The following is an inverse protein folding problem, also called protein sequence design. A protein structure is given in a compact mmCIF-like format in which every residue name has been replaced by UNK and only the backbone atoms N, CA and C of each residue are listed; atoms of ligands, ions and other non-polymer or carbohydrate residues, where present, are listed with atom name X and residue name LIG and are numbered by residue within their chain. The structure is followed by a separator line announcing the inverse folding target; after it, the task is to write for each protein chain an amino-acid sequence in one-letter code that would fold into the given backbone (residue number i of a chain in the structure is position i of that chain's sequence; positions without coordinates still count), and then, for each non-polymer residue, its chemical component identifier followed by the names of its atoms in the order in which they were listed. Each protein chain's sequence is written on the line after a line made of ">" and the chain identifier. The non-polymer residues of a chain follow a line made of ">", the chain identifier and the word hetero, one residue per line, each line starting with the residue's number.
data_IF_112820836514
#
_entry.id   IF_112820836514
#
_cell.length_a   1.000
_cell.length_b   1.000
_cell.length_c   1.000
_cell.angle_alpha   90.00
_cell.angle_beta   90.00
_cell.angle_gamma   90.00
#
_symmetry.space_group_name_H-M   'P 1'
#
loop_
_entity.id
_entity.type
_entity.pdbx_description
1 polymer ?
#
# COMPACT_ATOMS: atom_id res chain seq x y z
N UNK A 1 30.01 -20.35 -7.65
CA UNK A 1 29.94 -20.32 -6.64
C UNK A 1 28.41 -19.53 -5.69
N UNK A 2 28.28 -20.63 -5.18
CA UNK A 2 27.12 -19.91 -4.49
C UNK A 2 27.43 -18.86 -3.27
N UNK A 3 26.85 -17.42 -4.00
CA UNK A 3 27.10 -16.44 -3.03
C UNK A 3 26.33 -16.69 -1.80
N UNK A 4 27.31 -16.16 -0.54
CA UNK A 4 26.41 -16.18 0.72
C UNK A 4 24.72 -15.35 0.94
N UNK A 5 24.13 -16.43 1.31
CA UNK A 5 22.61 -15.74 1.73
C UNK A 5 22.18 -14.22 1.91
N UNK A 6 23.78 -13.87 2.82
CA UNK A 6 23.23 -12.59 3.53
C UNK A 6 24.04 -11.05 2.17
N UNK A 7 24.37 -11.66 1.57
CA UNK A 7 25.43 -11.07 0.22
C UNK A 7 23.92 -10.94 -0.84
N UNK A 8 23.63 -12.26 -1.28
CA UNK A 8 22.37 -12.40 -2.26
C UNK A 8 21.01 -11.32 -1.77
N UNK A 9 20.74 -11.47 -0.19
CA UNK A 9 20.03 -10.38 0.30
C UNK A 9 20.30 -9.08 -0.02
N UNK A 10 21.27 -8.53 0.13
CA UNK A 10 22.18 -7.36 0.01
C UNK A 10 21.60 -6.76 -1.04
N UNK A 11 22.50 -7.39 -2.21
CA UNK A 11 22.15 -7.59 -4.08
C UNK A 11 20.70 -7.15 -4.11
N UNK A 12 20.20 -7.85 -3.85
CA UNK A 12 18.28 -7.76 -4.09
C UNK A 12 18.24 -6.50 -3.56
N UNK A 13 18.46 -6.13 -2.05
CA UNK A 13 18.40 -5.04 -1.44
C UNK A 13 18.32 -3.84 -2.71
N UNK A 14 19.70 -4.01 -2.52
CA UNK A 14 20.63 -2.84 -3.72
C UNK A 14 19.62 -2.65 -5.10
N UNK A 15 19.44 -3.48 -5.68
CA UNK A 15 18.65 -4.36 -7.42
C UNK A 15 17.34 -3.22 -7.13
N UNK A 16 16.24 -3.69 -6.21
CA UNK A 16 14.93 -3.29 -5.78
C UNK A 16 15.30 -2.06 -5.33
N UNK A 17 16.26 -1.43 -4.52
CA UNK A 17 16.10 -0.12 -4.13
C UNK A 17 16.54 0.70 -5.66
N UNK A 18 17.44 0.24 -6.47
CA UNK A 18 17.72 1.21 -7.74
C UNK A 18 16.65 1.15 -8.36
N UNK A 19 15.80 -0.14 -9.04
CA UNK A 19 14.37 0.25 -9.23
C UNK A 19 13.27 0.89 -9.11
N UNK A 20 13.23 0.86 -8.25
CA UNK A 20 12.11 1.89 -7.24
C UNK A 20 12.25 3.41 -6.83
N UNK A 21 13.41 3.43 -7.01
CA UNK A 21 13.79 4.69 -6.48
C UNK A 21 14.46 5.47 -7.70
N UNK A 22 14.62 4.96 -8.57
CA UNK A 22 15.19 5.38 -10.01
C UNK A 22 14.16 6.42 -10.66
N UNK A 23 14.40 8.21 -10.81
CA UNK A 23 13.51 8.98 -11.64
C UNK A 23 12.16 9.08 -10.41
N UNK A 24 11.95 8.34 -8.98
CA UNK A 24 10.85 8.53 -8.33
C UNK A 24 10.43 9.50 -8.20
N UNK A 25 10.93 10.76 -7.91
CA UNK A 25 10.61 12.27 -7.97
C UNK A 25 10.28 12.96 -9.07
N UNK A 26 10.47 12.13 -10.55
CA UNK A 26 10.73 13.16 -11.49
C UNK A 26 9.59 13.32 -12.57
N UNK A 27 8.58 12.42 -12.34
CA UNK A 27 7.01 11.97 -12.52
C UNK A 27 6.33 13.32 -11.72
N UNK A 28 5.39 14.13 -11.82
CA UNK A 28 4.56 15.46 -11.47
C UNK A 28 3.77 14.24 -10.65
N UNK A 29 2.27 14.45 -9.99
CA UNK A 29 1.35 13.87 -9.36
C UNK A 29 0.43 13.96 -10.53
N UNK A 30 0.25 12.60 -11.03
CA UNK A 30 -0.53 12.93 -12.42
C UNK A 30 -1.94 11.64 -12.30
N UNK A 31 -2.25 11.11 -11.20
CA UNK A 31 -3.61 10.74 -10.17
C UNK A 31 -3.71 11.42 -9.73
N UNK A 32 -5.30 11.39 -9.25
CA UNK A 32 -6.20 11.63 -8.59
C UNK A 32 -5.84 11.03 -7.07
N UNK A 33 -5.00 9.72 -7.00
CA UNK A 33 -4.79 9.67 -5.78
C UNK A 33 -3.88 10.06 -5.30
N UNK A 34 -2.48 10.19 -5.79
CA UNK A 34 -1.65 10.30 -4.42
C UNK A 34 -1.64 12.02 -4.39
N UNK A 35 -1.96 13.21 -4.80
CA UNK A 35 -2.34 14.14 -4.08
C UNK A 35 -3.47 14.50 -2.94
N UNK A 36 -4.01 13.52 -2.84
CA UNK A 36 -4.96 13.15 -2.08
C UNK A 36 -4.34 12.72 -0.76
N UNK A 37 -3.38 11.97 -0.39
CA UNK A 37 -2.59 11.30 0.36
C UNK A 37 -1.33 12.36 0.91
N UNK A 38 -0.50 13.04 -0.41
CA UNK A 38 0.35 14.50 -0.09
C UNK A 38 -0.34 15.83 0.62
N UNK A 39 -1.72 15.92 0.28
CA UNK A 39 -1.94 17.23 0.82
C UNK A 39 -1.87 16.50 2.33
N UNK A 40 -2.24 15.59 3.23
CA UNK A 40 -2.35 14.80 4.17
C UNK A 40 -1.05 15.42 4.51
N UNK A 41 -0.14 14.24 4.18
CA UNK A 41 1.55 14.65 4.46
C UNK A 41 1.99 16.09 4.49
N UNK A 42 1.35 17.02 3.79
CA UNK A 42 1.74 18.39 3.65
C UNK A 42 1.08 18.95 4.90
N UNK A 43 -0.37 18.52 5.30
CA UNK A 43 -0.91 19.37 6.57
C UNK A 43 -0.18 18.63 7.57
N UNK A 44 0.27 17.56 7.98
CA UNK A 44 0.77 17.22 8.89
C UNK A 44 2.14 17.68 9.55
N UNK A 45 2.76 18.22 8.32
CA UNK A 45 4.23 18.84 7.90
C UNK A 45 4.25 19.96 8.76
N UNK A 46 3.10 20.67 7.62
CA UNK A 46 3.10 22.49 7.98
C UNK A 46 2.70 23.12 9.48
N UNK A 47 1.35 21.64 9.47
CA UNK A 47 0.48 22.75 10.87
C UNK A 47 1.03 21.64 12.67
N UNK A 48 1.64 20.34 11.98
CA UNK A 48 1.98 20.04 13.17
C UNK A 48 0.82 18.80 13.65
N UNK A 49 0.27 18.56 12.90
CA UNK A 49 -1.05 18.29 13.49
C UNK A 49 -1.02 16.94 13.13
N UNK A 50 -0.26 15.94 14.00
CA UNK A 50 -0.68 14.31 13.68
C UNK A 50 -1.46 14.10 13.75
N UNK A 51 -2.81 13.68 14.68
CA UNK A 51 -3.82 13.23 15.21
C UNK A 51 -4.78 13.06 14.03
N UNK A 52 -5.15 14.76 13.62
CA UNK A 52 -6.29 14.47 12.74
C UNK A 52 -6.00 15.87 11.49
N UNK A 53 -5.42 15.77 10.81
CA UNK A 53 -4.46 16.37 10.06
C UNK A 53 -6.38 16.43 8.54
N UNK A 54 -6.68 17.66 8.66
CA UNK A 54 -7.59 17.98 8.01
C UNK A 54 -7.11 18.76 7.06
N UNK A 55 -7.75 17.96 5.21
CA UNK A 55 -7.14 18.51 4.14
C UNK A 55 -8.44 20.03 4.47
N UNK A 56 -7.32 20.71 3.61
CA UNK A 56 -8.24 22.05 3.69
C UNK A 56 -8.55 22.70 4.93
N UNK A 57 -8.45 22.25 6.00
CA UNK A 57 -8.50 22.66 7.19
C UNK A 57 -10.09 22.09 7.61
N UNK A 58 -11.03 21.50 6.33
CA UNK A 58 -12.44 21.38 6.83
C UNK A 58 -12.78 19.72 6.22
N UNK A 59 -11.67 18.65 5.70
CA UNK A 59 -11.87 17.35 5.10
C UNK A 59 -11.40 16.40 5.93
N UNK A 60 -12.08 15.96 6.93
CA UNK A 60 -11.92 14.42 7.58
C UNK A 60 -10.82 13.55 6.74
N UNK A 61 -9.41 13.22 7.17
CA UNK A 61 -8.78 12.08 6.14
C UNK A 61 -9.32 10.76 5.59
N UNK A 62 -10.12 10.10 4.73
CA UNK A 62 -10.62 8.85 4.49
C UNK A 62 -9.62 7.69 5.18
N UNK A 63 -8.84 7.88 5.62
CA UNK A 63 -7.82 6.43 5.77
C UNK A 63 -6.77 6.80 7.29
N UNK A 64 -6.72 6.40 8.08
CA UNK A 64 -5.99 6.04 9.27
C UNK A 64 -4.44 6.58 8.66
N UNK A 65 -3.71 6.93 9.74
CA UNK A 65 -2.40 7.95 9.59
C UNK A 65 -0.73 7.50 8.91
N UNK A 66 -1.21 5.88 9.25
CA UNK A 66 0.66 5.35 9.28
C UNK A 66 1.66 5.46 7.84
N UNK A 67 0.78 5.64 6.97
CA UNK A 67 1.24 5.82 5.46
C UNK A 67 2.00 7.39 5.57
N UNK A 68 1.36 8.35 5.86
CA UNK A 68 1.12 9.86 6.05
C UNK A 68 2.17 9.98 7.35
N UNK A 69 2.35 9.40 8.35
CA UNK A 69 2.93 9.78 9.50
C UNK A 69 4.23 8.95 8.83
N UNK A 70 4.98 8.19 8.10
CA UNK A 70 5.60 7.98 7.60
C UNK A 70 6.34 8.87 6.73
N UNK A 71 5.22 9.14 5.23
CA UNK A 71 5.68 10.08 4.85
C UNK A 71 6.35 11.45 5.09
N UNK A 72 5.86 12.31 6.18
CA UNK A 72 6.27 12.76 7.15
C UNK A 72 7.22 13.48 7.81
N UNK A 73 7.92 12.23 8.08
CA UNK A 73 8.93 11.70 8.55
C UNK A 73 10.61 11.87 7.39
N UNK A 74 9.99 11.44 6.26
CA UNK A 74 10.81 11.42 5.56
C UNK A 74 10.52 12.32 4.98
N UNK A 75 9.86 13.41 5.30
CA UNK A 75 10.10 14.80 4.16
C UNK A 75 11.11 15.87 4.67
N UNK A 76 11.97 15.42 5.24
CA UNK A 76 13.27 16.85 4.93
C UNK A 76 13.19 17.88 5.08
N UNK A 77 12.84 18.83 5.39
CA UNK A 77 12.31 20.01 4.99
C UNK A 77 11.55 20.34 3.67
N UNK A 78 10.90 19.47 2.77
CA UNK A 78 10.19 19.77 1.54
C UNK A 78 9.08 18.39 1.30
N UNK A 79 7.85 18.89 1.08
CA UNK A 79 7.15 17.70 0.77
C UNK A 79 6.46 17.77 -0.82
N UNK A 80 7.47 16.70 -1.44
CA UNK A 80 7.62 17.08 -2.90
C UNK A 80 6.79 15.58 -3.45
N UNK A 81 7.07 15.36 -4.53
CA UNK A 81 7.26 13.86 -5.13
C UNK A 81 7.79 12.61 -4.55
N UNK A 82 9.04 12.53 -4.61
CA UNK A 82 9.82 11.81 -3.59
C UNK A 82 9.59 11.60 -2.88
N UNK A 83 9.54 12.61 -2.01
CA UNK A 83 9.15 12.23 -0.44
C UNK A 83 8.21 12.12 0.06
N UNK A 84 6.73 11.73 -0.65
CA UNK A 84 5.83 10.77 -0.68
C UNK A 84 5.53 9.70 -1.16
N UNK A 85 6.32 9.18 -1.91
CA UNK A 85 6.40 8.33 -2.86
C UNK A 85 7.58 7.62 -2.11
N UNK A 86 8.29 8.14 -1.09
CA UNK A 86 9.66 7.38 -0.51
C UNK A 86 9.17 6.23 0.11
N UNK A 87 8.42 6.17 1.03
CA UNK A 87 7.51 5.20 2.16
C UNK A 87 7.34 4.27 1.45
N UNK A 88 6.62 4.25 0.13
CA UNK A 88 6.15 2.85 -0.34
C UNK A 88 7.20 2.27 -1.29
N UNK A 89 8.56 3.02 -2.02
CA UNK A 89 9.53 2.46 -2.07
C UNK A 89 10.11 1.19 -1.26
N UNK A 90 10.52 2.16 -0.11
CA UNK A 90 11.14 1.21 0.81
C UNK A 90 10.22 0.14 1.24
N UNK A 91 9.20 0.25 2.13
CA UNK A 91 8.39 -0.93 2.29
C UNK A 91 8.60 -2.15 1.12
N UNK A 92 8.34 -1.28 -0.22
CA UNK A 92 8.07 -2.55 -1.09
C UNK A 92 9.45 -3.46 -0.99
N UNK A 93 10.69 -2.89 -1.10
CA UNK A 93 12.26 -3.32 -0.54
C UNK A 93 12.43 -4.13 0.93
N UNK A 94 11.41 -3.96 1.73
CA UNK A 94 11.08 -4.19 2.76
C UNK A 94 10.44 -5.75 2.37
N UNK A 95 9.17 -5.55 1.82
CA UNK A 95 8.63 -7.01 1.31
C UNK A 95 9.00 -7.70 0.79
N UNK A 96 10.22 -7.72 -0.35
CA UNK A 96 11.18 -8.14 -1.10
C UNK A 96 11.83 -9.08 -0.52
N UNK A 97 12.76 -8.33 0.81
CA UNK A 97 13.68 -8.98 1.46
C UNK A 97 12.85 -9.64 2.80
N UNK A 98 11.55 -9.82 2.55
CA UNK A 98 10.73 -10.64 3.80
C UNK A 98 10.31 -12.15 2.83
N UNK A 99 10.01 -11.81 1.93
CA UNK A 99 9.84 -12.57 0.61
C UNK A 99 11.32 -13.61 0.63
N UNK A 100 12.30 -12.76 0.70
CA UNK A 100 13.75 -13.94 0.18
C UNK A 100 14.11 -14.36 1.23
N UNK A 101 14.14 -14.22 2.40
CA UNK A 101 14.36 -14.73 3.78
C UNK A 101 13.58 -15.89 4.36
N UNK A 102 11.80 -15.39 3.71
CA UNK A 102 11.19 -16.28 3.70
C UNK A 102 11.30 -17.85 2.98
N UNK A 103 11.49 -17.62 1.72
CA UNK A 103 11.72 -18.57 1.06
C UNK A 103 13.05 -19.22 1.02
N UNK A 104 13.68 -18.89 1.66
CA UNK A 104 15.20 -18.89 2.41
C UNK A 104 15.33 -20.34 3.29
N UNK A 105 14.11 -19.56 4.12
CA UNK A 105 14.08 -20.37 5.51
C UNK A 105 13.34 -21.76 5.16
N UNK A 106 12.41 -21.63 4.25
CA UNK A 106 11.45 -22.56 4.16
C UNK A 106 12.13 -24.06 3.24
N UNK A 107 13.12 -23.28 2.02
CA UNK A 107 12.94 -24.07 0.74
C UNK A 107 14.21 -24.23 0.61
N UNK A 108 15.66 -23.46 0.53
CA UNK A 108 16.48 -22.85 0.39
C UNK A 108 16.97 -21.54 -0.43
N UNK A 109 18.16 -21.46 -0.32
CA UNK A 109 18.37 -19.69 -0.98
C UNK A 109 18.22 -19.76 -1.63
N UNK A 110 18.00 -20.92 -3.30
CA UNK A 110 17.62 -20.39 -4.30
C UNK A 110 16.02 -20.08 -4.61
N UNK A 111 15.06 -20.93 -3.77
CA UNK A 111 13.72 -20.85 -4.02
C UNK A 111 13.24 -19.37 -3.34
N UNK A 112 14.22 -18.86 -2.21
CA UNK A 112 14.03 -17.43 -1.53
C UNK A 112 14.31 -16.39 -2.83
N UNK A 113 15.93 -16.37 -3.56
CA UNK A 113 16.17 -15.59 -4.65
C UNK A 113 14.78 -15.45 -5.39
N UNK A 114 14.46 -16.87 -6.13
CA UNK A 114 13.19 -16.43 -7.26
C UNK A 114 11.75 -16.27 -6.81
N UNK A 115 11.40 -16.14 -5.90
CA UNK A 115 10.42 -15.38 -4.84
C UNK A 115 10.46 -14.18 -4.82
N UNK A 116 11.61 -13.67 -4.49
CA UNK A 116 12.13 -12.66 -3.90
C UNK A 116 12.24 -11.73 -5.48
N UNK A 117 12.68 -12.22 -6.87
CA UNK A 117 13.10 -11.86 -7.73
C UNK A 117 11.29 -12.04 -8.44
N UNK A 118 10.65 -12.77 -8.14
CA UNK A 118 9.32 -12.76 -8.96
C UNK A 118 8.45 -11.39 -8.24
N UNK A 119 8.54 -11.50 -6.75
CA UNK A 119 7.89 -10.48 -6.58
C UNK A 119 8.56 -8.87 -6.79
N UNK A 120 9.51 -8.94 -6.65
CA UNK A 120 10.46 -7.57 -7.19
C UNK A 120 9.96 -6.90 -8.33
N UNK A 121 9.91 -8.37 -9.22
CA UNK A 121 9.77 -7.74 -10.91
C UNK A 121 8.50 -7.53 -11.00
N UNK A 122 7.25 -7.87 -10.45
CA UNK A 122 5.67 -8.06 -10.73
C UNK A 122 5.64 -6.85 -11.01
N UNK A 123 4.55 -6.43 -12.14
CA UNK A 123 3.98 -5.13 -12.20
C UNK A 123 3.58 -4.66 -11.01
N UNK A 124 2.26 -5.30 -10.68
CA UNK A 124 1.82 -4.39 -9.61
C UNK A 124 2.56 -4.44 -8.11
N UNK A 125 3.54 -4.81 -8.05
CA UNK A 125 4.58 -5.20 -7.31
C UNK A 125 5.42 -3.33 -7.13
N UNK A 126 5.58 -3.37 -8.16
CA UNK A 126 6.87 -2.03 -8.70
C UNK A 126 5.57 -0.81 -9.20
N UNK A 127 4.45 -1.40 -10.17
CA UNK A 127 3.77 0.28 -9.58
C UNK A 127 3.34 0.41 -8.38
N UNK A 128 2.79 -0.42 -7.35
CA UNK A 128 2.45 0.02 -6.15
C UNK A 128 3.72 0.66 -5.06
N UNK A 129 4.66 0.36 -5.60
CA UNK A 129 6.63 0.74 -4.81
C UNK A 129 6.41 2.21 -5.12
N UNK A 130 6.00 2.49 -6.74
CA UNK A 130 6.44 3.71 -7.34
C UNK A 130 4.91 4.51 -7.40
N UNK A 131 4.35 4.55 -6.37
CA UNK A 131 3.04 5.27 -5.87
C UNK A 131 3.00 5.68 -4.84
N UNK A 132 2.74 6.92 -4.24
CA UNK A 132 2.01 6.98 -3.27
C UNK A 132 0.80 7.09 -2.70
N UNK A 133 0.64 5.81 -1.82
CA UNK A 133 -0.49 5.34 -1.84
C UNK A 133 -0.37 4.36 -0.81
N UNK A 134 -1.34 4.95 0.29
CA UNK A 134 -1.27 3.51 1.64
C UNK A 134 -1.82 2.05 1.29
N UNK A 135 -2.03 1.79 0.30
CA UNK A 135 -2.58 0.37 -0.26
C UNK A 135 -0.64 -0.66 0.00
N UNK A 136 -0.05 -0.04 -0.38
CA UNK A 136 1.46 -0.35 0.04
C UNK A 136 2.46 -0.74 1.39
N UNK A 137 1.85 -0.23 1.75
CA UNK A 137 2.12 0.03 3.50
C UNK A 137 1.52 -0.66 4.23
N UNK A 138 -0.04 -0.93 4.08
CA UNK A 138 -1.05 -2.05 4.06
C UNK A 138 -0.16 -3.31 4.01
N UNK A 139 -0.20 -3.35 2.86
CA UNK A 139 0.13 -5.10 2.40
C UNK A 139 1.48 -4.82 2.79
N UNK A 140 2.62 -4.59 3.26
CA UNK A 140 3.82 -4.78 4.11
C UNK A 140 3.46 -5.31 5.40
N UNK A 141 3.08 -4.38 5.78
CA UNK A 141 2.56 -4.69 7.60
C UNK A 141 1.51 -5.90 7.53
N UNK A 142 0.96 -6.27 6.65
CA UNK A 142 -0.29 -7.86 6.51
C UNK A 142 0.61 -8.67 6.20
N UNK A 143 1.79 -8.61 5.38
CA UNK A 143 2.83 -9.48 4.87
C UNK A 143 3.69 -9.80 5.99
N UNK A 144 4.42 -8.47 6.77
CA UNK A 144 4.91 -9.09 8.23
C UNK A 144 3.92 -9.80 9.14
N UNK A 145 2.18 -9.38 9.21
CA UNK A 145 1.54 -10.44 10.11
C UNK A 145 1.91 -11.66 9.72
N UNK A 146 1.35 -12.31 8.83
CA UNK A 146 1.04 -13.07 7.79
C UNK A 146 2.82 -14.30 7.66
N UNK A 147 3.66 -13.72 7.38
CA UNK A 147 4.51 -14.14 7.31
C UNK A 147 5.22 -14.14 8.94
N UNK A 148 5.05 -13.56 9.99
CA UNK A 148 5.23 -13.65 11.13
C UNK A 148 4.70 -14.93 11.86
N UNK A 149 3.37 -14.92 11.60
CA UNK A 149 2.49 -16.24 12.30
C UNK A 149 2.79 -17.48 11.23
N UNK A 150 3.26 -17.35 10.00
CA UNK A 150 3.67 -18.86 9.78
C UNK A 150 4.80 -19.21 10.45
N UNK A 151 5.98 -18.41 10.99
CA UNK A 151 6.97 -19.19 11.87
C UNK A 151 6.74 -19.04 13.22
N UNK A 152 5.97 -18.71 13.68
CA UNK A 152 4.93 -18.89 15.21
C UNK A 152 4.66 -20.58 14.81
N UNK A 153 3.88 -20.53 13.99
CA UNK A 153 2.64 -21.87 13.55
C UNK A 153 3.89 -23.28 13.49
N UNK A 154 5.08 -22.80 12.26
CA UNK A 154 6.03 -23.88 12.09
C UNK A 154 7.01 -24.62 13.26
N UNK A 155 7.38 -23.66 14.31
CA UNK A 155 8.08 -23.94 15.57
C UNK A 155 6.81 -24.52 16.28
N UNK A 156 5.30 -24.59 16.32
CA UNK A 156 4.63 -25.05 17.40
C UNK A 156 4.51 -24.06 18.52
N UNK A 157 5.42 -22.63 18.14
CA UNK A 157 5.71 -22.21 19.41
C UNK A 157 5.36 -20.30 19.89
N UNK A 158 5.01 -19.73 20.82
CA UNK A 158 5.13 -18.77 20.96
C UNK A 158 5.19 -18.16 21.62
N UNK A 159 6.20 -17.53 22.40
CA UNK A 159 6.15 -16.75 23.51
C UNK A 159 5.86 -16.01 23.37
N UNK A 160 5.38 -14.78 25.12
CA UNK A 160 4.59 -13.94 25.63
C UNK A 160 5.21 -12.78 24.34
N UNK A 161 6.39 -12.36 24.60
CA UNK A 161 7.28 -11.09 23.25
C UNK A 161 6.44 -11.68 21.67
N UNK A 162 6.80 -12.56 21.44
CA UNK A 162 5.97 -12.92 20.08
C UNK A 162 4.67 -12.76 19.77
N UNK A 163 4.08 -13.07 20.92
CA UNK A 163 2.60 -13.02 20.63
C UNK A 163 2.19 -11.98 20.79
N UNK A 164 2.98 -10.97 21.59
CA UNK A 164 2.69 -9.46 21.50
C UNK A 164 3.04 -8.36 20.03
N UNK A 165 4.07 -9.45 19.91
CA UNK A 165 4.66 -8.88 18.55
C UNK A 165 4.16 -9.50 17.24
N UNK A 166 3.12 -10.10 16.86
CA UNK A 166 1.74 -10.54 16.11
C UNK A 166 0.89 -9.63 16.08
N UNK A 167 0.40 -9.13 17.19
CA UNK A 167 -0.92 -8.65 17.62
C UNK A 167 -0.69 -6.85 17.16
N UNK A 168 0.70 -6.59 17.59
CA UNK A 168 1.43 -5.07 18.05
C UNK A 168 1.14 -4.71 15.74
N UNK A 169 2.06 -6.21 14.90
CA UNK A 169 1.47 -5.73 13.54
C UNK A 169 0.42 -5.79 12.99
N UNK A 170 -0.52 -6.63 13.63
CA UNK A 170 -1.88 -6.38 13.47
C UNK A 170 -2.58 -5.33 13.22
N UNK A 171 -2.18 -4.24 14.83
CA UNK A 171 -2.52 -3.13 14.87
C UNK A 171 -1.95 -1.75 13.83
N UNK A 172 -0.34 -2.10 13.52
CA UNK A 172 0.12 -1.39 12.41
C UNK A 172 -0.73 -1.15 11.01
N UNK A 173 -0.77 -2.62 10.62
CA UNK A 173 -1.81 -3.13 9.36
C UNK A 173 -3.14 -2.03 9.71
N UNK A 174 -3.40 -1.87 10.70
CA UNK A 174 -5.03 -1.77 10.86
C UNK A 174 -4.76 0.15 10.91
N UNK A 175 -4.02 0.87 11.67
CA UNK A 175 -3.22 2.14 10.97
C UNK A 175 -2.69 2.63 9.57
N UNK A 176 -2.51 1.49 8.61
CA UNK A 176 -2.39 1.61 7.52
C UNK A 176 -3.71 1.86 6.46
N UNK A 177 -4.89 1.40 6.63
CA UNK A 177 -6.11 1.22 6.20
C UNK A 177 -7.12 1.01 6.73
N UNK A 178 -7.26 0.69 7.92
CA UNK A 178 -8.32 0.49 8.72
C UNK A 178 -8.76 -1.31 8.80
N UNK A 179 -9.64 -1.41 9.70
CA UNK A 179 -10.05 -2.57 10.24
C UNK A 179 -9.58 -4.07 9.37
N UNK A 180 -9.60 -3.60 8.09
CA UNK A 180 -9.10 -5.25 7.02
C UNK A 180 -7.53 -5.34 7.51
N UNK A 181 -7.32 -4.83 7.82
CA UNK A 181 -5.59 -4.70 8.40
C UNK A 181 -5.42 -5.60 9.00
N UNK A 182 -6.34 -6.00 10.14
CA UNK A 182 -6.13 -6.78 11.25
C UNK A 182 -7.10 -8.34 10.68
N UNK A 183 -8.23 -7.92 9.90
CA UNK A 183 -9.10 -8.52 9.53
C UNK A 183 -8.71 -10.00 8.52
N UNK A 184 -7.76 -9.54 7.75
CA UNK A 184 -7.33 -10.73 6.75
C UNK A 184 -6.11 -11.41 7.37
N UNK A 185 -5.14 -10.81 7.78
CA UNK A 185 -4.10 -11.76 8.75
C UNK A 185 -5.20 -12.37 9.77
N UNK A 186 -6.29 -12.33 10.64
CA UNK A 186 -7.05 -13.28 11.67
C UNK A 186 -7.66 -14.26 11.11
N UNK A 187 -8.31 -13.54 9.62
CA UNK A 187 -9.13 -14.55 8.67
C UNK A 187 -8.31 -15.63 8.44
N UNK A 188 -6.91 -15.61 7.63
CA UNK A 188 -6.34 -16.05 7.25
C UNK A 188 -5.70 -17.37 8.31
N UNK A 189 -5.76 -16.72 9.14
CA UNK A 189 -4.89 -17.71 10.94
C UNK A 189 -5.95 -18.53 10.91
N UNK A 190 -7.25 -18.09 11.14
CA UNK A 190 -8.48 -18.78 11.74
C UNK A 190 -9.17 -19.80 10.85
N UNK A 191 -8.85 -19.45 9.49
CA UNK A 191 -9.41 -20.45 8.11
C UNK A 191 -8.16 -21.61 8.73
N UNK A 192 -6.74 -21.21 8.37
CA UNK A 192 -5.72 -22.12 8.11
C UNK A 192 -5.91 -23.32 9.48
N UNK A 193 -6.10 -22.66 10.95
CA UNK A 193 -6.12 -22.94 12.11
C UNK A 193 -7.33 -24.48 12.16
N UNK A 194 -8.66 -23.45 11.58
CA UNK A 194 -9.58 -24.76 11.24
C UNK A 194 -9.15 -25.99 10.36
N UNK A 195 -8.59 -25.02 9.14
CA UNK A 195 -8.12 -26.61 8.12
C UNK A 195 -7.49 -27.47 9.32
N UNK A 196 -6.41 -27.47 9.63
CA UNK A 196 -5.39 -28.19 10.35
C UNK A 196 -6.50 -28.60 11.58
N UNK A 197 -7.48 -28.01 11.83
CA UNK A 197 -8.01 -28.95 13.32
C UNK A 197 -7.04 -28.48 14.54
N UNK A 198 -6.36 -27.34 14.73
CA UNK A 198 -5.47 -26.74 15.99
C UNK A 198 -5.99 -25.44 16.36
N UNK A 199 -7.27 -25.49 16.71
CA UNK A 199 -7.60 -24.25 17.29
C UNK A 199 -7.08 -24.00 18.54
N UNK A 200 -6.41 -25.10 19.23
CA UNK A 200 -5.91 -24.63 20.46
C UNK A 200 -4.29 -24.27 20.55
N UNK A 201 -3.84 -23.73 19.60
CA UNK A 201 -3.16 -23.01 19.21
C UNK A 201 -2.99 -21.46 19.16
N UNK A 202 -4.78 -21.19 19.13
CA UNK A 202 -5.05 -20.08 19.52
C UNK A 202 -4.58 -19.59 20.85
N UNK A 203 -4.48 -20.63 21.69
CA UNK A 203 -4.36 -20.45 23.59
C UNK A 203 -2.90 -20.07 23.66
N UNK A 204 -1.47 -20.69 22.49
CA UNK A 204 -0.47 -19.92 22.44
C UNK A 204 -0.24 -18.47 22.26
N UNK A 205 -1.01 -17.28 21.31
CA UNK A 205 -1.08 -16.47 20.99
C UNK A 205 -1.49 -15.70 22.16
N UNK A 206 -1.40 -15.88 23.11
CA UNK A 206 -2.05 -15.10 24.87
C UNK A 206 -3.37 -14.65 24.18
N UNK A 207 -4.46 -14.62 23.52
CA UNK A 207 -4.96 -13.59 23.27
C UNK A 207 -5.15 -12.43 23.87
N UNK A 208 -6.11 -12.59 25.18
CA UNK A 208 -6.21 -11.58 26.13
C UNK A 208 -5.47 -10.53 25.78
N UNK A 209 -3.94 -10.80 26.40
CA UNK A 209 -2.66 -9.25 26.20
C UNK A 209 -2.37 -9.04 24.78
N UNK A 210 -2.27 -9.81 24.07
CA UNK A 210 -2.21 -9.60 22.59
C UNK A 210 -3.24 -8.70 22.17
N UNK A 211 -5.08 -8.65 22.02
CA UNK A 211 -5.88 -7.99 21.95
C UNK A 211 -6.14 -6.63 22.55
N UNK A 212 -5.55 -6.90 23.95
CA UNK A 212 -5.29 -5.45 25.01
C UNK A 212 -4.13 -4.35 24.25
N UNK A 213 -3.05 -5.30 23.54
CA UNK A 213 -1.84 -4.23 22.57
C UNK A 213 -2.57 -3.66 21.70
N UNK A 214 -3.10 -4.71 20.80
CA UNK A 214 -4.09 -4.45 19.52
C UNK A 214 -4.56 -3.05 19.51
N UNK A 215 -5.65 -3.17 20.58
CA UNK A 215 -6.35 -2.35 20.90
C UNK A 215 -5.96 -0.89 21.30
N UNK A 216 -4.94 -1.33 22.26
CA UNK A 216 -3.75 -0.17 22.09
C UNK A 216 -3.20 0.56 21.21
N UNK A 217 -2.66 -0.20 20.43
CA UNK A 217 -2.28 0.50 18.98
C UNK A 217 -3.23 0.61 17.97
N UNK A 218 -4.29 0.34 17.75
CA UNK A 218 -4.85 0.97 16.50
C UNK A 218 -6.22 1.89 17.42
N UNK A 219 -6.91 1.82 18.60
CA UNK A 219 -7.21 2.40 19.06
C UNK A 219 -6.65 3.66 19.97
N UNK A 220 -5.33 3.30 20.38
CA UNK A 220 -4.33 5.01 20.02
C UNK A 220 -4.73 5.86 19.52
N UNK A 221 -4.97 6.12 17.83
CA UNK A 221 -5.23 7.14 16.68
C UNK A 221 -6.82 6.84 16.49
N UNK A 222 -7.63 5.82 16.85
CA UNK A 222 -8.98 6.21 16.37
C UNK A 222 -9.95 6.59 17.70
N UNK A 223 -9.50 6.82 18.60
CA UNK A 223 -9.58 7.30 20.20
C UNK A 223 -9.65 8.85 20.01
N UNK A 224 -8.26 8.96 19.60
CA UNK A 224 -7.64 10.50 19.58
C UNK A 224 -8.47 11.12 18.72
N UNK A 225 -8.38 10.58 17.28
CA UNK A 225 -9.33 11.05 16.34
C UNK A 225 -10.77 11.15 16.46
N UNK A 226 -11.18 10.80 17.27
CA UNK A 226 -12.87 10.41 17.53
C UNK A 226 -12.92 11.89 18.42
N UNK A 227 -11.71 11.80 19.84
CA UNK A 227 -12.05 13.01 20.55
C UNK A 227 -11.92 14.42 19.62
N UNK A 228 -11.02 14.24 18.45
CA UNK A 228 -11.41 15.96 17.79
C UNK A 228 -12.05 16.21 17.05
N UNK A 229 -12.41 15.18 16.24
CA UNK A 229 -13.62 14.99 15.48
C UNK A 229 -14.53 14.47 15.74
N UNK A 230 -15.26 14.04 16.51
CA UNK A 230 -16.55 14.16 17.24
C UNK A 230 -17.34 13.41 16.42
N UNK A 231 -18.40 13.47 16.19
CA UNK A 231 -19.55 12.71 15.35
C UNK A 231 -19.12 12.59 13.85
N UNK A 232 -18.78 13.82 13.54
CA UNK A 232 -18.23 13.76 11.87
C UNK A 232 -17.29 12.65 11.47
N UNK A 233 -16.22 12.60 12.71
CA UNK A 233 -15.50 11.67 12.32
C UNK A 233 -15.81 9.89 12.35
N UNK A 234 -16.75 9.98 13.50
CA UNK A 234 -17.28 8.63 13.77
C UNK A 234 -18.42 8.29 12.01
N UNK A 235 -19.33 9.19 11.94
CA UNK A 235 -19.65 8.49 10.56
C UNK A 235 -18.95 8.28 9.39
N UNK A 236 -18.04 9.22 9.08
CA UNK A 236 -17.10 9.64 8.10
C UNK A 236 -16.13 7.77 8.43
N UNK A 237 -15.46 8.13 9.35
CA UNK A 237 -14.16 7.00 9.12
C UNK A 237 -15.05 5.41 9.88
N UNK A 238 -15.99 5.29 11.29
CA UNK A 238 -16.28 4.19 11.13
C UNK A 238 -17.63 3.38 10.46
N UNK A 239 -18.70 4.41 10.06
CA UNK A 239 -19.48 4.57 9.58
C UNK A 239 -19.83 4.04 7.76
N UNK A 240 -19.17 5.55 7.59
CA UNK A 240 -19.05 5.19 5.59
C UNK A 240 -18.21 4.55 5.31
N UNK A 241 -16.61 4.52 5.59
CA UNK A 241 -15.50 4.06 5.18
C UNK A 241 -15.44 2.40 5.37
N UNK A 242 -16.34 1.86 6.68
CA UNK A 242 -15.77 0.49 6.96
C UNK A 242 -16.96 -0.35 7.22
N UNK A 243 -17.96 0.57 7.47
CA UNK A 243 -19.47 -0.41 7.45
C UNK A 243 -20.13 -0.53 5.94
N UNK A 244 -20.64 0.91 5.23
CA UNK A 244 -21.38 1.07 4.40
C UNK A 244 -21.10 1.09 2.93
N UNK A 245 -19.53 1.06 3.09
CA UNK A 245 -18.79 0.94 1.92
C UNK A 245 -18.58 -0.90 1.74
N UNK A 246 -18.68 -1.58 2.98
CA UNK A 246 -18.72 -3.41 2.97
C UNK A 246 -19.88 -3.48 2.32
N UNK A 247 -21.18 -3.31 3.35
CA UNK A 247 -22.72 -3.45 2.95
C UNK A 247 -23.07 -2.84 2.26
N UNK A 248 -23.05 -1.54 1.58
CA UNK A 248 -24.21 -0.93 1.29
C UNK A 248 -23.83 -0.80 -0.43
N UNK A 249 -24.75 -1.51 -1.34
CA UNK A 249 -24.69 -1.67 -2.84
C UNK A 249 -25.69 0.16 -3.30
N UNK A 250 -25.40 0.97 -3.27
CA UNK A 250 -26.00 2.01 -3.39
C UNK A 250 -25.04 3.20 -3.49
N UNK A 251 -25.74 4.78 -3.24
CA UNK A 251 -24.84 5.95 -4.11
C UNK A 251 -23.16 6.48 -3.53
N UNK A 252 -23.05 5.56 -2.11
CA UNK A 252 -21.56 5.26 -1.18
C UNK A 252 -20.35 4.78 -2.31
N UNK A 253 -21.04 3.82 -3.56
CA UNK A 253 -20.42 3.02 -4.06
C UNK A 253 -19.99 3.45 -5.38
N UNK A 254 -20.28 4.69 -6.03
CA UNK A 254 -20.19 4.97 -7.23
C UNK A 254 -19.17 5.28 -7.61
N UNK A 255 -18.35 4.23 -8.04
CA UNK A 255 -17.11 4.22 -8.96
C UNK A 255 -16.14 3.10 -9.25
N UNK A 256 -16.57 1.95 -8.34
CA UNK A 256 -15.61 0.69 -8.58
C UNK A 256 -16.41 -0.64 -8.30
N UNK A 257 -17.57 -0.44 -9.01
CA UNK A 257 -18.08 -1.78 -9.13
C UNK A 257 -17.89 -2.76 -9.83
N UNK A 258 -17.63 -3.69 -9.76
CA UNK A 258 -16.64 -4.65 -11.07
C UNK A 258 -17.69 -6.31 -10.28
N UNK A 259 -17.30 -7.54 -11.26
CA UNK A 259 -17.71 -9.13 -11.10
C UNK A 259 -16.87 -8.86 -10.04
N UNK A 260 -17.70 -10.69 -9.98
CA UNK A 260 -17.15 -11.08 -8.70
C UNK A 260 -15.21 -11.70 -9.08
N UNK A 261 -15.30 -11.81 -10.78
CA UNK A 261 -14.24 -12.52 -10.98
C UNK A 261 -12.84 -11.26 -11.52
N UNK A 262 -13.06 -10.05 -11.21
CA UNK A 262 -12.73 -9.02 -10.96
C UNK A 262 -11.11 -9.25 -10.96
N UNK A 263 -10.80 -9.95 -10.18
CA UNK A 263 -9.26 -10.00 -9.32
C UNK A 263 -8.60 -11.09 -10.45
N UNK A 264 -9.66 -12.16 -11.12
CA UNK A 264 -8.75 -13.11 -11.83
C UNK A 264 -7.65 -12.46 -12.67
N UNK A 265 -8.18 -11.77 -13.68
CA UNK A 265 -7.37 -10.80 -14.60
C UNK A 265 -6.52 -10.27 -14.49
N UNK A 266 -6.70 -9.21 -13.14
CA UNK A 266 -5.90 -8.62 -12.44
C UNK A 266 -4.12 -9.14 -11.74
N UNK A 267 -5.11 -10.23 -10.99
CA UNK A 267 -3.40 -10.97 -10.65
C UNK A 267 -2.61 -11.48 -11.45
N UNK A 268 -3.45 -12.23 -13.16
CA UNK A 268 -2.45 -12.48 -14.01
C UNK A 268 -1.42 -11.26 -14.37
N UNK A 269 -2.57 -10.05 -14.60
CA UNK A 269 -1.75 -8.98 -15.41
C UNK A 269 -0.80 -8.52 -14.50
N UNK A 270 -0.76 -8.42 -12.79
CA UNK A 270 -0.32 -7.62 -11.94
C UNK A 270 1.07 -8.74 -11.63
N UNK A 271 0.58 -9.78 -11.33
CA UNK A 271 2.35 -11.14 -11.76
C UNK A 271 2.84 -10.92 -12.71
N UNK A 272 2.61 -10.35 -13.80
CA UNK A 272 3.38 -10.35 -15.06
C UNK A 272 4.73 -9.31 -15.25
N UNK A 273 5.72 -10.28 -15.17
CA UNK A 273 5.49 -11.67 -16.16
C UNK A 273 5.37 -12.84 -15.86
N UNK A 274 5.71 -13.12 -14.88
CA UNK A 274 5.39 -14.94 -13.88
C UNK A 274 3.87 -15.40 -13.88
N UNK A 275 2.90 -14.68 -14.25
CA UNK A 275 1.63 -15.23 -14.69
C UNK A 275 2.14 -16.26 -15.48
N UNK A 276 2.96 -16.22 -16.23
CA UNK A 276 3.07 -17.78 -17.83
C UNK A 276 3.30 -18.61 -16.99
N UNK A 277 3.87 -18.80 -15.05
CA UNK A 277 4.05 -20.17 -14.34
C UNK A 277 3.04 -20.12 -14.15
N UNK A 278 1.45 -19.87 -13.89
CA UNK A 278 0.68 -20.17 -13.01
C UNK A 278 -0.16 -21.19 -13.71
N UNK A 279 -0.54 -21.87 -14.41
CA UNK A 279 -0.60 -22.78 -15.18
C UNK A 279 -0.08 -24.13 -14.92
N UNK A 280 1.29 -24.16 -14.77
CA UNK A 280 2.37 -25.31 -14.05
C UNK A 280 2.51 -25.36 -12.73
N UNK A 281 2.22 -24.21 -11.96
CA UNK A 281 2.23 -23.99 -10.51
C UNK A 281 1.01 -24.94 -10.49
N UNK A 282 -0.25 -24.78 -10.79
CA UNK A 282 -1.82 -25.02 -10.92
C UNK A 282 -1.57 -26.83 -11.03
N UNK A 283 -0.53 -27.37 -12.04
CA UNK A 283 -0.58 -28.56 -12.18
C UNK A 283 0.19 -29.21 -10.39
N UNK A 284 1.66 -28.38 -10.38
CA UNK A 284 2.24 -28.71 -9.57
C UNK A 284 1.73 -28.83 -8.38
N UNK A 285 0.50 -28.26 -7.68
CA UNK A 285 0.13 -27.97 -6.55
C UNK A 285 -1.24 -29.17 -6.71
N UNK A 286 -1.90 -29.28 -7.99
CA UNK A 286 -2.57 -30.39 -8.06
C UNK A 286 -1.85 -31.66 -7.88
N UNK A 287 -0.85 -32.28 -8.57
CA UNK A 287 -0.08 -33.24 -7.89
C UNK A 287 0.21 -33.24 -6.64
N UNK A 288 0.48 -32.64 -5.98
CA UNK A 288 0.67 -32.22 -4.61
C UNK A 288 -0.77 -32.00 -3.35
N UNK A 289 -1.41 -32.54 -4.17
CA UNK A 289 -2.52 -32.30 -2.97
C UNK A 289 -2.38 -33.32 -2.28
N UNK A 290 -2.11 -34.18 -2.37
CA UNK A 290 -2.06 -35.57 -1.20
C UNK A 290 -0.78 -34.81 0.11
N UNK A 291 0.15 -33.76 -0.49
CA UNK A 291 0.64 -33.31 0.20
C UNK A 291 0.64 -32.16 0.86
N UNK A 292 -0.80 -31.35 0.67
CA UNK A 292 -1.49 -30.22 1.50
C UNK A 292 -1.21 -30.61 2.91
N UNK A 293 -0.80 -31.71 3.42
CA UNK A 293 -0.57 -32.12 4.67
C UNK A 293 1.11 -31.14 5.21
N UNK A 294 1.57 -30.79 4.63
CA UNK A 294 2.46 -29.80 4.36
C UNK A 294 2.28 -28.62 5.25
N UNK A 295 2.37 -27.90 6.06
CA UNK A 295 1.74 -26.42 6.87
C UNK A 295 2.00 -25.34 5.49
N UNK A 296 3.26 -25.15 5.30
CA UNK A 296 3.68 -24.01 4.76
C UNK A 296 2.56 -23.88 3.46
N UNK A 297 2.64 -25.18 2.71
CA UNK A 297 1.96 -24.78 1.42
C UNK A 297 0.52 -24.78 1.39
N UNK A 298 0.04 -25.31 2.38
CA UNK A 298 -1.62 -25.14 3.10
C UNK A 298 -2.07 -23.85 3.31
N UNK A 299 -0.77 -22.88 4.58
CA UNK A 299 -1.08 -21.80 4.31
C UNK A 299 -1.14 -20.51 3.20
N UNK A 300 0.25 -21.04 2.67
CA UNK A 300 0.14 -20.08 1.56
C UNK A 300 -1.17 -20.04 0.77
N UNK A 301 -1.51 -21.27 0.51
CA UNK A 301 -3.14 -21.14 -0.36
C UNK A 301 -4.19 -20.64 0.71
N UNK A 302 -4.06 -21.13 1.49
CA UNK A 302 -5.20 -19.99 2.68
C UNK A 302 -5.28 -19.10 2.38
N UNK A 303 -3.71 -18.50 2.39
CA UNK A 303 -3.56 -16.87 2.64
C UNK A 303 -4.19 -16.21 1.63
N UNK A 304 -3.73 -17.02 0.21
CA UNK A 304 -4.06 -16.45 -1.42
C UNK A 304 -5.33 -16.10 -1.03
N UNK A 305 -6.22 -17.32 -1.07
CA UNK A 305 -7.45 -17.64 -1.15
C UNK A 305 -8.55 -16.67 -0.14
N UNK A 306 -7.92 -16.43 0.86
CA UNK A 306 -8.31 -15.81 2.10
C UNK A 306 -8.65 -14.07 1.45
N UNK A 307 -7.66 -14.02 0.72
CA UNK A 307 -7.65 -12.43 0.51
C UNK A 307 -8.59 -11.87 -0.90
N UNK A 308 -7.72 -12.88 -1.89
CA UNK A 308 -8.54 -13.05 -2.83
C UNK A 308 -10.16 -13.34 -3.27
N UNK A 309 -10.57 -14.39 -1.96
CA UNK A 309 -11.91 -14.60 -2.03
C UNK A 309 -12.52 -13.19 -1.20
N UNK A 310 -11.98 -13.01 -0.48
CA UNK A 310 -12.87 -11.90 0.62
C UNK A 310 -13.03 -10.49 -0.39
N UNK A 311 -11.95 -10.22 -1.29
CA UNK A 311 -11.99 -8.84 -2.34
C UNK A 311 -13.15 -8.95 -3.17
N UNK A 312 -12.90 -9.97 -3.51
CA UNK A 312 -13.97 -10.85 -4.72
C UNK A 312 -15.16 -10.66 -4.40
N UNK A 313 -15.32 -10.97 -2.95
CA UNK A 313 -16.90 -10.82 -2.36
C UNK A 313 -17.32 -9.12 -1.85
N UNK A 314 -16.29 -8.47 -2.03
CA UNK A 314 -16.62 -7.17 -1.71
C UNK A 314 -17.14 -6.27 -2.87
N UNK A 315 -17.97 -5.66 -2.67
CA UNK A 315 -18.98 -4.34 -3.64
C UNK A 315 -18.21 -3.51 -4.36
N UNK A 316 -16.97 -2.95 -4.04
CA UNK A 316 -16.54 -1.90 -4.52
C UNK A 316 -14.97 -2.45 -4.76
N UNK A 317 -14.22 -2.66 -5.68
CA UNK A 317 -13.43 -3.43 -5.70
C UNK A 317 -12.39 -2.64 -6.79
N UNK A 318 -10.63 -2.75 -6.08
CA UNK A 318 -9.81 -1.76 -7.38
C UNK A 318 -8.40 -2.73 -7.46
N UNK A 319 -7.68 -2.94 -8.53
CA UNK A 319 -6.43 -4.07 -9.11
C UNK A 319 -5.87 -3.89 -7.46
N UNK A 320 -5.44 -3.04 -6.78
CA UNK A 320 -4.49 -2.96 -5.80
C UNK A 320 -4.84 -3.68 -4.37
N UNK A 321 -6.32 -4.31 -4.32
CA UNK A 321 -6.83 -4.61 -3.26
C UNK A 321 -6.19 -5.56 -2.54
N UNK A 322 -5.22 -6.41 -3.86
CA UNK A 322 -5.19 -8.18 -3.69
C UNK A 322 -3.39 -7.37 -3.58
N UNK A 323 -2.70 -6.90 -3.93
CA UNK A 323 -1.29 -6.66 -3.70
C UNK A 323 -0.76 -7.31 -2.47
N UNK A 324 -1.48 -7.72 -1.11
CA UNK A 324 -0.92 -8.35 -0.04
C UNK A 324 -0.62 -10.10 -0.73
N UNK A 325 -1.48 -10.41 -1.79
CA UNK A 325 -1.12 -11.95 -1.96
C UNK A 325 -0.61 -12.15 -2.23
N UNK A 326 0.80 -11.22 -3.13
CA UNK A 326 1.52 -11.03 -3.81
C UNK A 326 2.49 -12.13 -3.69
N UNK A 327 3.23 -11.25 -2.48
CA UNK A 327 4.53 -12.68 -1.98
C UNK A 327 4.14 -13.96 -1.43
N UNK A 328 2.83 -14.36 -1.01
CA UNK A 328 2.48 -15.58 -1.22
C UNK A 328 2.74 -16.42 -2.33
N UNK A 329 2.17 -15.80 -3.54
CA UNK A 329 1.92 -16.60 -4.55
C UNK A 329 3.67 -16.64 -5.35
N UNK A 330 4.91 -15.68 -5.24
CA UNK A 330 6.07 -15.98 -5.14
C UNK A 330 6.51 -16.44 -4.35
N UNK A 331 6.41 -16.72 -3.12
CA UNK A 331 6.79 -18.14 -2.31
C UNK A 331 6.80 -19.42 -2.95
N UNK A 332 5.18 -19.15 -3.30
CA UNK A 332 4.61 -20.54 -4.11
C UNK A 332 5.50 -21.15 -5.72
N UNK A 333 5.89 -20.08 -6.51
CA UNK A 333 6.89 -20.03 -7.49
C UNK A 333 8.25 -20.31 -6.88
N UNK A 334 8.39 -19.99 -6.03
CA UNK A 334 10.21 -20.48 -5.77
C UNK A 334 10.01 -21.60 -5.03
N UNK A 335 9.05 -22.01 -4.10
CA UNK A 335 8.89 -23.45 -3.58
C UNK A 335 9.20 -24.28 -5.08
N UNK A 336 7.78 -24.20 -5.98
CA UNK A 336 7.78 -25.13 -7.26
C UNK A 336 8.96 -25.05 -8.02
N UNK A 337 9.76 -23.98 -7.71
CA UNK A 337 11.19 -24.07 -8.73
C UNK A 337 12.38 -24.46 -8.38
N UNK A 338 12.33 -25.00 -6.89
CA UNK A 338 13.45 -25.68 -6.22
C UNK A 338 12.89 -27.16 -6.39
N UNK A 339 11.82 -27.33 -6.27
CA UNK A 339 11.01 -28.65 -6.69
C UNK A 339 11.74 -29.42 -8.04
N UNK A 340 11.14 -28.32 -9.19
CA UNK A 340 11.47 -28.57 -10.62
C UNK A 340 13.00 -29.14 -10.55
N UNK A 341 14.05 -28.89 -9.81
CA UNK A 341 15.41 -28.72 -9.93
C UNK A 341 15.76 -29.83 -9.06
N UNK A 342 15.19 -29.79 -7.91
CA UNK A 342 15.48 -31.66 -7.17
C UNK A 342 14.67 -32.79 -8.57
N UNK A 343 14.45 -32.51 -9.27
CA UNK A 343 13.36 -33.36 -10.40
C UNK A 343 12.60 -34.40 -9.31
N UNK A 344 11.78 -33.39 -8.38
CA UNK A 344 10.55 -34.11 -7.58
C UNK A 344 9.14 -33.63 -8.26
N UNK A 345 9.69 -32.57 -9.39
CA UNK A 345 7.66 -32.36 -9.97
C UNK A 345 8.08 -32.62 -11.04
N UNK A 346 7.34 -33.39 -11.99
CA UNK A 346 7.12 -33.93 -13.37
C UNK A 346 6.49 -32.81 -14.21
N UNK A 347 7.12 -32.49 -15.03
CA UNK A 347 7.05 -31.14 -16.31
C UNK A 347 6.22 -32.52 -17.33
N UNK A 348 4.76 -31.99 -17.66
CA UNK A 348 4.75 -32.44 -18.82
C UNK A 348 6.01 -32.37 -20.03
N UNK A 349 5.64 -32.69 -21.22
CA UNK A 349 6.74 -32.61 -22.12
C UNK A 349 6.24 -31.11 -22.87
N UNK A 350 5.13 -31.13 -23.04
CA UNK A 350 4.69 -29.60 -23.64
C UNK A 350 5.43 -28.46 -22.53
N UNK A 351 5.07 -28.06 -21.07
CA UNK A 351 5.83 -27.17 -20.17
C UNK A 351 7.11 -27.76 -20.18
N UNK A 352 7.89 -28.51 -20.65
CA UNK A 352 9.29 -28.27 -20.86
C UNK A 352 9.69 -27.64 -21.89
N UNK A 353 8.86 -27.72 -22.62
CA UNK A 353 9.64 -26.41 -23.92
C UNK A 353 9.24 -25.58 -23.50
N UNK A 354 7.86 -24.96 -22.64
CA UNK A 354 7.51 -23.88 -22.09
C UNK A 354 8.62 -23.75 -20.92
N UNK A 355 9.10 -24.30 -20.67
CA UNK A 355 10.02 -23.51 -19.52
C UNK A 355 11.29 -23.60 -19.95
N UNK A 356 12.11 -23.96 -20.84
CA UNK A 356 13.20 -23.94 -21.83
C UNK A 356 13.01 -22.23 -22.24
N UNK A 357 11.62 -22.15 -23.12
CA UNK A 357 11.39 -20.85 -23.24
C UNK A 357 11.49 -19.90 -22.44
N UNK A 358 11.13 -20.16 -21.18
CA UNK A 358 10.57 -19.38 -20.09
C UNK A 358 12.29 -19.15 -19.48
N UNK A 359 13.12 -20.23 -20.19
CA UNK A 359 14.39 -20.18 -18.99
C UNK A 359 15.15 -18.92 -19.75
N UNK A 360 14.89 -18.85 -20.80
CA UNK A 360 15.15 -17.07 -21.63
C UNK A 360 14.62 -16.04 -21.54
N UNK A 361 13.20 -16.34 -21.25
CA UNK A 361 12.58 -15.17 -20.99
C UNK A 361 12.91 -14.44 -19.62
N UNK A 362 13.12 -15.25 -18.44
CA UNK A 362 14.25 -14.82 -17.34
C UNK A 362 15.32 -13.77 -17.56
N UNK A 363 16.12 -14.44 -17.92
CA UNK A 363 16.93 -13.74 -18.21
C UNK A 363 16.59 -12.45 -19.08
N UNK A 364 16.05 -12.97 -20.01
CA UNK A 364 15.95 -11.72 -20.99
C UNK A 364 14.83 -10.59 -19.99
N UNK A 365 13.92 -10.96 -19.51
CA UNK A 365 13.21 -9.46 -18.40
C UNK A 365 13.89 -9.37 -17.40
N UNK A 366 14.67 -10.00 -17.13
CA UNK A 366 15.71 -9.47 -16.30
C UNK A 366 16.95 -8.42 -16.72
N UNK A 367 17.34 -8.77 -18.04
CA UNK A 367 18.57 -8.10 -18.77
C UNK A 367 17.90 -7.39 -19.36
N UNK A 368 16.86 -7.08 -19.57
CA UNK A 368 15.54 -5.89 -20.38
C UNK A 368 15.55 -4.89 -19.22
N UNK A 369 14.78 -5.33 -18.05
CA UNK A 369 14.89 -4.45 -17.03
C UNK A 369 16.29 -3.53 -16.80
N UNK A 370 17.41 -4.64 -16.61
CA UNK A 370 18.69 -4.02 -15.81
C UNK A 370 19.32 -3.12 -17.53
N UNK A 371 18.98 -3.49 -18.56
CA UNK A 371 19.06 -2.54 -20.70
C UNK A 371 18.62 -0.95 -20.23
N UNK A 372 17.18 -1.49 -20.08
CA UNK A 372 16.54 -0.38 -19.39
C UNK A 372 16.94 1.07 -18.56
N UNK A 373 17.21 0.16 -17.27
CA UNK A 373 18.10 0.82 -15.99
C UNK A 373 19.52 1.45 -16.76
N UNK A 374 20.26 0.66 -17.12
CA UNK A 374 21.74 1.33 -17.81
C UNK A 374 21.31 1.59 -18.84
N UNK A 375 20.42 1.90 -20.07
CA UNK A 375 20.23 3.32 -20.94
C UNK A 375 19.47 4.29 -20.83
N UNK A 376 18.72 4.31 -19.62
CA UNK A 376 18.40 5.23 -18.51
C UNK A 376 19.66 6.15 -17.57
N UNK A 377 20.15 5.33 -17.59
CA UNK A 377 21.51 5.83 -16.26
C UNK A 377 22.47 6.25 -17.42
N UNK A 378 22.45 5.80 -18.55
CA UNK A 378 23.51 6.81 -19.71
C UNK A 378 22.81 8.09 -20.71
N UNK A 379 21.51 7.81 -20.56
CA UNK A 379 20.48 8.66 -21.18
C UNK A 379 20.52 10.27 -20.07
N UNK A 380 20.84 9.87 -18.88
CA UNK A 380 20.22 11.02 -17.96
C UNK A 380 21.52 12.13 -18.13
N UNK A 381 22.99 11.64 -19.07
CA UNK A 381 23.63 12.70 -19.11
C UNK A 381 23.65 13.18 -19.94
N UNK A 382 22.66 13.24 -21.07
CA UNK A 382 22.64 14.23 -22.38
C UNK A 382 21.27 15.09 -22.16
N UNK A 383 20.82 15.14 -21.21
CA UNK A 383 19.47 16.00 -20.90
C UNK A 383 19.33 16.79 -19.97
N UNK A 384 20.77 17.30 -19.33
CA UNK A 384 21.20 18.05 -18.58
C UNK A 384 21.55 19.56 -19.01
N UNK A 385 20.31 20.01 -20.18
CA UNK A 385 20.22 21.47 -19.57
C UNK A 385 19.03 21.90 -18.88
N UNK A 386 19.99 22.54 -18.13
CA UNK A 386 18.90 22.92 -16.60
C UNK A 386 17.72 23.92 -17.47
N UNK A 387 16.74 23.43 -17.31
CA UNK A 387 15.20 24.05 -17.61
C UNK A 387 15.23 24.99 -16.06
N UNK A 388 16.33 25.75 -15.71
CA UNK A 388 15.83 26.71 -14.77
C UNK A 388 14.90 27.88 -15.79
N UNK A 389 13.59 28.57 -15.33
CA UNK A 389 12.70 29.26 -15.97
C UNK A 389 11.55 28.49 -16.26
N UNK A 390 10.65 28.41 -15.84
CA UNK A 390 9.29 28.33 -15.51
C UNK A 390 8.17 28.41 -14.39
N UNK A 391 9.19 29.02 -13.83
CA UNK A 391 8.12 29.75 -12.27
C UNK A 391 8.85 30.71 -11.74
N UNK A 392 9.18 31.65 -12.37
CA UNK A 392 9.24 32.94 -11.97
C UNK A 392 8.14 34.08 -12.50
N UNK A 393 6.82 33.58 -12.60
CA UNK A 393 5.82 34.49 -12.77
C UNK A 393 4.92 34.22 -11.35
N UNK A 394 5.69 34.36 -10.21
CA UNK A 394 4.88 35.22 -9.21
C UNK A 394 5.56 36.28 -8.70
N UNK A 395 4.61 37.38 -9.32
CA UNK A 395 5.41 38.51 -9.05
C UNK A 395 5.37 38.75 -7.44
N UNK A 396 6.60 39.13 -6.87
CA UNK A 396 6.50 39.55 -5.53
C UNK A 396 5.58 41.50 -5.32
N UNK A 397 4.32 41.04 -5.14
CA UNK A 397 3.43 42.18 -4.72
C UNK A 397 4.50 42.75 -3.28
N UNK A 398 5.73 43.18 -3.75
CA UNK A 398 6.48 44.10 -2.13
C UNK A 398 5.74 45.15 -2.36
N UNK A 399 4.61 45.52 -1.51
CA UNK A 399 4.45 47.14 -0.27
C UNK A 399 4.47 46.69 0.89
N UNK A 400 5.47 46.41 1.52
CA UNK A 400 5.27 46.54 3.24
C UNK A 400 6.59 47.53 3.64
N UNK A 401 5.81 48.82 3.75
CA UNK A 401 7.05 49.72 4.84
C UNK A 401 6.72 49.42 6.20
N UNK A 402 7.87 48.87 6.66
CA UNK A 402 8.17 48.60 8.02
C UNK A 402 9.16 47.96 8.77
N UNK A 403 9.93 48.59 9.28
CA UNK A 403 11.32 48.00 9.72
C UNK A 403 10.64 47.25 11.37
N UNK A 404 11.04 46.69 12.05
CA UNK A 404 10.30 46.26 13.23
C UNK A 404 11.54 46.13 13.95
N UNK A 405 12.04 47.26 14.73
CA UNK A 405 13.35 47.04 15.79
C UNK A 405 12.34 46.38 16.84
N UNK A 406 12.97 44.93 17.53
CA UNK A 406 12.66 45.03 18.64
C UNK A 406 12.57 45.63 19.79
N UNK A 407 11.11 46.22 20.43
CA UNK A 407 11.49 46.50 22.01
C UNK A 407 10.04 45.74 22.21
N UNK A 408 9.67 45.10 23.58
CA UNK A 408 9.62 44.57 24.68
C UNK A 408 8.33 45.36 24.69
N UNK A 409 7.13 45.19 25.21
CA UNK A 409 5.85 45.62 25.84
C UNK A 409 4.51 45.48 25.43
N UNK A 410 3.55 44.62 25.94
CA UNK A 410 1.99 44.76 26.49
C UNK A 410 0.97 43.97 25.07
N UNK A 411 0.27 43.28 25.74
CA UNK A 411 -0.92 42.23 24.62
C UNK A 411 -1.93 43.86 25.37
N UNK A 412 -2.84 43.23 23.79
CA UNK A 412 -4.19 44.37 23.53
C UNK A 412 -4.84 43.56 22.82
N UNK A 413 -5.87 43.26 22.98
CA UNK A 413 -6.98 42.37 22.25
C UNK A 413 -7.52 43.73 21.03
N UNK A 414 -7.64 43.29 20.10
CA UNK A 414 -8.33 44.10 18.76
C UNK A 414 -9.59 43.37 18.77
N UNK A 415 -10.68 43.63 18.32
CA UNK A 415 -12.07 42.95 17.62
C UNK A 415 -11.69 42.92 15.98
N UNK A 416 -12.12 41.88 15.62
CA UNK A 416 -12.60 41.67 13.97
C UNK A 416 -13.63 42.45 13.55
N UNK A 417 -13.30 43.32 12.77
CA UNK A 417 -14.06 44.25 11.97
C UNK A 417 -14.66 43.35 10.72
N UNK A 418 -15.56 42.72 10.94
CA UNK A 418 -16.37 42.69 9.42
C UNK A 418 -16.41 43.48 8.14
N UNK A 419 -16.01 42.70 7.24
CA UNK A 419 -15.61 43.50 5.99
C UNK A 419 -17.39 43.19 5.18
N UNK A 420 -17.34 44.76 4.71
CA UNK A 420 -18.39 45.07 3.70
C UNK A 420 -18.29 45.31 2.42
N UNK A 421 -18.77 44.63 1.87
CA UNK A 421 -18.39 44.86 -0.15
C UNK A 421 -19.01 46.17 -0.27
N UNK A 422 -18.93 46.77 -0.30
CA UNK A 422 -20.05 48.40 -0.96
C UNK A 422 -19.62 48.16 -2.64
N UNK A 423 -20.42 47.99 -3.46
CA UNK A 423 -20.92 47.94 -5.15
C UNK A 423 -21.31 49.44 -4.79
N UNK A 424 -20.98 50.51 -5.72
CA UNK A 424 -21.54 51.55 -6.22
C UNK A 424 -21.74 51.13 -8.05
N UNK A 425 -22.45 51.55 -8.84
CA UNK A 425 -23.76 51.94 -8.88
C UNK A 425 -24.29 52.16 -10.33
N UNK A 426 -25.27 51.87 -10.54
CA UNK A 426 -26.21 52.76 -11.71
C UNK A 426 -27.53 52.52 -11.56
N UNK A 427 -27.94 53.89 -11.35
CA UNK A 427 -29.92 53.63 -11.26
C UNK A 427 -30.89 53.52 -12.53
N UNK A 428 -31.77 53.04 -12.49
CA UNK A 428 -33.27 53.34 -12.83
C UNK A 428 -33.69 52.48 -13.25
N UNK A 429 -35.25 52.39 -13.09
CA UNK A 429 -36.41 52.25 -13.81
C UNK A 429 -36.92 50.76 -13.03
N UNK A 430 -38.36 51.42 -12.21
CA UNK A 430 -39.39 50.45 -11.59
C UNK A 430 -40.28 49.56 -12.69
N UNK A 431 -40.53 48.97 -12.27
CA UNK A 431 -41.89 47.90 -12.60
C UNK A 431 -41.99 46.34 -12.14
N UNK A 432 -43.25 45.66 -10.91
CA UNK A 432 -43.37 45.05 -10.25
C UNK A 432 -43.64 43.85 -11.66
N UNK A 433 -43.67 42.57 -11.31
CA UNK A 433 -44.61 41.24 -11.44
C UNK A 433 -43.73 39.65 -10.78
N UNK A 434 -44.01 38.97 -10.71
CA UNK A 434 -43.64 37.73 -9.93
C UNK A 434 -43.44 36.55 -10.73
N UNK A 435 -42.45 35.76 -11.04
CA UNK A 435 -42.51 34.19 -11.41
C UNK A 435 -41.59 33.80 -12.15
N UNK A 436 -41.44 32.33 -11.57
CA UNK A 436 -40.67 30.75 -11.67
C UNK A 436 -39.11 30.99 -11.32
N UNK A 437 -39.21 29.32 -10.77
CA UNK A 437 -37.80 29.10 -10.62
C UNK A 437 -36.95 28.58 -11.74
N UNK A 438 -36.13 29.09 -12.10
CA UNK A 438 -35.42 27.71 -12.71
C UNK A 438 -33.68 27.55 -12.11
N UNK A 439 -33.26 26.72 -12.09
CA UNK A 439 -31.91 26.45 -11.65
C UNK A 439 -31.07 26.62 -13.29
N UNK A 440 -29.92 27.52 -12.88
CA UNK A 440 -29.24 26.81 -14.20
C UNK A 440 -28.10 25.61 -13.74
N UNK A 441 -28.17 24.69 -14.90
CA UNK A 441 -27.78 23.74 -15.35
C UNK A 441 -26.63 23.26 -15.10
N UNK A 442 -25.54 22.65 -14.37
CA UNK A 442 -24.16 22.71 -14.41
C UNK A 442 -23.62 22.19 -15.96
N UNK A 443 -22.87 22.40 -16.58
CA UNK A 443 -22.12 22.02 -17.73
C UNK A 443 -21.58 20.98 -17.50
N UNK A 444 -21.04 19.76 -18.31
CA UNK A 444 -20.42 18.38 -17.84
C UNK A 444 -18.69 18.79 -17.77
N UNK A 445 -17.81 18.70 -17.12
CA UNK A 445 -16.59 18.03 -17.52
C UNK A 445 -15.63 17.27 -17.32
N UNK A 446 -15.37 16.82 -18.39
CA UNK A 446 -14.62 15.60 -18.58
C UNK A 446 -13.28 15.31 -17.90
#
# INVERSE_FOLDING_TARGET
>A
MRLHPLLTGLALGLLCTCLYLWGLGDLPFYTKGEPREGTIVWEIYTSGEWILPLRNGQIIPSKPPLFHWLGTLVAWGEVNELTIRLPSALLAVLGVLLTYGTGTALWGAEAGLIAALVLGTSFEWVRAATTARVDMTLAVCMVMAFLFFLFLYRRHTATWTEALLFFFLLGLATLAKGPVGALLPGLTVGVFLFLRRDLRFLQRLHLVPGIGLFVLIAGSWYGLALWKGGQAFFVKQILQENLLRFFASGEAGMGHEHPFYYFLPNLFFGMAPWSFFFPPLGVFLYQRRRTWAEDEFLYLLVWIATVFLFYSAASSKRSVYILPLYPAAALLLGAWWQELRRGTATLSKTFSWLLQGSGYLCPLTVGLAVAMVLAQLLGHDRSSTPRTKALSRFSPVSSLPGRWLFSSGSVSLVPQRSFSCRVSGVSSGAGSLPCWWRLPSAPPCW
#
